data_IF_764685994953
#
_entry.id   IF_764685994953
#
_cell.length_a   1.000
_cell.length_b   1.000
_cell.length_c   1.000
_cell.angle_alpha   90.00
_cell.angle_beta   90.00
_cell.angle_gamma   90.00
#
_symmetry.space_group_name_H-M   'P 1'
#
loop_
_entity.id
_entity.type
_entity.pdbx_description
1 polymer ?
#
# COMPACT_ATOMS: atom_id res chain seq x y z
N UNK A 1 0.17 -21.57 6.01
CA UNK A 1 0.82 -20.07 5.56
C UNK A 1 1.74 -19.34 6.91
N UNK A 2 2.48 -18.89 6.10
CA UNK A 2 3.06 -18.15 7.30
C UNK A 2 2.55 -17.12 8.12
N UNK A 3 3.11 -16.53 9.31
CA UNK A 3 2.76 -15.62 10.18
C UNK A 3 2.70 -14.56 9.44
N UNK A 4 3.54 -14.05 9.34
CA UNK A 4 4.28 -12.89 8.82
C UNK A 4 4.84 -13.20 6.84
N UNK A 5 4.77 -12.22 5.80
CA UNK A 5 5.03 -12.15 4.92
C UNK A 5 5.44 -13.97 4.03
N UNK A 6 4.16 -13.99 3.04
CA UNK A 6 3.97 -15.05 2.86
C UNK A 6 4.83 -15.42 1.63
N UNK A 7 5.65 -15.13 1.03
CA UNK A 7 7.20 -15.05 0.35
C UNK A 7 8.03 -14.81 0.87
N UNK A 8 8.06 -13.62 1.66
CA UNK A 8 9.47 -12.93 2.27
C UNK A 8 9.09 -12.48 3.59
N UNK A 9 10.03 -12.36 4.75
CA UNK A 9 9.87 -12.17 6.09
C UNK A 9 11.19 -11.25 6.44
N UNK A 10 11.66 -9.64 6.62
CA UNK A 10 12.77 -9.44 7.15
C UNK A 10 12.71 -8.45 8.57
N UNK A 11 13.07 -9.54 9.31
CA UNK A 11 12.75 -9.17 10.67
C UNK A 11 14.36 -7.85 11.29
N UNK A 12 15.10 -7.90 10.51
CA UNK A 12 16.02 -7.21 10.62
C UNK A 12 16.23 -5.43 9.65
N UNK A 13 16.87 -4.73 9.71
CA UNK A 13 16.90 -4.10 8.97
C UNK A 13 17.30 -4.26 7.38
N UNK A 14 16.62 -4.43 6.32
CA UNK A 14 16.41 -4.04 5.02
C UNK A 14 17.12 -3.18 4.46
N UNK A 15 18.37 -2.63 3.99
CA UNK A 15 18.67 -1.89 3.21
C UNK A 15 19.52 -2.04 2.08
N UNK A 16 19.15 -1.18 0.95
CA UNK A 16 19.81 -1.04 -0.48
C UNK A 16 19.88 -2.60 -0.99
N UNK A 17 18.03 -2.82 -0.65
CA UNK A 17 18.18 -4.97 -1.51
C UNK A 17 17.57 -4.16 -3.05
N UNK A 18 17.48 -4.85 -4.13
CA UNK A 18 17.09 -5.29 -4.81
C UNK A 18 16.25 -6.52 -5.29
N UNK A 19 15.02 -6.21 -5.42
CA UNK A 19 13.73 -7.21 -5.50
C UNK A 19 13.28 -7.04 -7.10
N UNK A 20 13.99 -8.45 -7.77
CA UNK A 20 13.70 -8.27 -9.48
C UNK A 20 12.76 -9.23 -9.29
N UNK A 21 11.77 -10.20 -8.62
CA UNK A 21 10.98 -11.30 -9.01
C UNK A 21 9.94 -11.13 -8.13
N UNK A 22 8.90 -11.23 -9.30
CA UNK A 22 7.36 -11.16 -9.31
C UNK A 22 6.98 -12.23 -8.05
N UNK A 23 6.01 -11.62 -7.28
CA UNK A 23 5.03 -12.16 -5.90
C UNK A 23 3.99 -12.25 -6.43
N UNK A 24 3.84 -14.00 -6.74
CA UNK A 24 2.12 -13.98 -6.86
C UNK A 24 1.51 -15.39 -5.94
N UNK A 25 0.11 -15.00 -5.43
CA UNK A 25 -0.46 -15.66 -5.01
C UNK A 25 0.05 -15.85 -3.56
N UNK A 26 0.88 -14.87 -3.14
CA UNK A 26 1.29 -15.24 -1.46
C UNK A 26 0.57 -15.07 -0.23
N UNK A 27 0.28 -15.61 0.62
CA UNK A 27 -0.44 -15.52 1.41
C UNK A 27 0.34 -15.61 3.16
N UNK A 28 -0.14 -14.47 3.74
CA UNK A 28 0.45 -14.81 5.18
C UNK A 28 -0.59 -14.54 6.15
N UNK A 29 -0.72 -15.06 7.28
CA UNK A 29 -2.13 -15.04 7.94
C UNK A 29 -2.14 -13.95 8.95
N UNK A 30 -1.33 -13.46 8.98
CA UNK A 30 -1.00 -11.29 9.70
C UNK A 30 -0.67 -10.43 8.40
N UNK A 31 0.36 -9.89 7.93
CA UNK A 31 0.62 -9.17 7.32
C UNK A 31 1.46 -9.34 6.51
N UNK A 32 1.75 -8.57 5.04
CA UNK A 32 2.57 -8.78 4.02
C UNK A 32 1.98 -10.03 3.55
N UNK A 33 1.31 -10.32 2.80
CA UNK A 33 0.83 -10.94 2.19
C UNK A 33 2.44 -11.95 1.17
N UNK A 34 2.48 -11.02 0.31
CA UNK A 34 4.18 -11.08 -0.09
C UNK A 34 5.10 -11.14 0.68
N UNK A 35 5.32 -9.66 1.06
CA UNK A 35 6.42 -9.50 2.26
C UNK A 35 6.30 -9.03 3.46
N UNK A 36 6.85 -8.39 4.30
CA UNK A 36 6.94 -7.78 5.77
C UNK A 36 8.49 -7.09 5.97
N UNK A 37 8.63 -6.47 5.90
CA UNK A 37 9.30 -5.37 6.96
C UNK A 37 9.67 -5.42 8.44
N UNK A 38 9.64 -5.62 9.18
CA UNK A 38 9.39 -5.71 10.63
C UNK A 38 10.36 -4.64 10.77
N UNK A 39 10.95 -3.81 10.59
CA UNK A 39 12.16 -2.92 10.79
C UNK A 39 12.78 -2.10 10.26
N UNK A 40 13.43 -0.63 10.55
CA UNK A 40 13.61 0.46 9.23
C UNK A 40 13.85 -0.03 8.24
N UNK A 41 14.03 0.64 6.77
CA UNK A 41 14.45 0.20 5.61
C UNK A 41 14.59 1.19 4.62
N UNK A 42 15.56 1.06 4.19
CA UNK A 42 16.02 2.19 3.46
C UNK A 42 16.58 2.03 2.28
N UNK A 43 16.54 2.65 0.89
CA UNK A 43 17.09 2.69 -0.08
C UNK A 43 16.84 1.19 -0.82
N UNK A 44 15.21 0.77 -0.66
CA UNK A 44 14.95 -0.57 -1.39
C UNK A 44 14.71 -0.58 -3.04
N UNK A 45 14.81 -1.46 -3.87
CA UNK A 45 14.37 -0.87 -5.18
C UNK A 45 13.99 -2.55 -5.87
N UNK A 46 12.36 -2.04 -5.84
CA UNK A 46 11.72 -3.29 -6.70
C UNK A 46 11.13 -2.67 -7.54
N UNK A 47 11.44 -4.26 -8.68
CA UNK A 47 11.35 -4.38 -9.92
C UNK A 47 10.14 -5.37 -10.59
N UNK A 48 9.72 -6.37 -9.44
CA UNK A 48 8.93 -7.22 -9.89
C UNK A 48 7.71 -7.17 -9.48
N UNK A 49 6.58 -7.76 -9.75
CA UNK A 49 5.28 -7.34 -9.38
C UNK A 49 4.76 -8.16 -8.90
N UNK A 50 3.80 -7.28 -7.40
CA UNK A 50 2.71 -7.83 -6.94
C UNK A 50 1.54 -8.54 -7.31
N UNK A 51 1.19 -9.41 -7.45
CA UNK A 51 -0.10 -9.78 -7.79
C UNK A 51 -1.12 -11.08 -7.22
N UNK A 52 -2.11 -10.68 -6.83
CA UNK A 52 -3.13 -11.96 -5.95
C UNK A 52 -2.52 -12.06 -4.93
N UNK A 53 -1.78 -11.36 -3.91
CA UNK A 53 -1.32 -11.36 -2.38
C UNK A 53 -2.54 -10.92 -1.72
N UNK A 54 -2.27 -12.06 -0.34
CA UNK A 54 -3.43 -11.92 0.62
C UNK A 54 -2.99 -11.27 2.13
N UNK A 55 -2.95 -10.57 3.13
CA UNK A 55 -3.09 -10.56 4.03
C UNK A 55 -4.26 -10.95 5.16
N UNK A 56 -4.35 -12.13 5.24
CA UNK A 56 -5.23 -12.24 6.54
C UNK A 56 -6.11 -11.74 7.91
N UNK A 57 -5.22 -11.00 8.39
CA UNK A 57 -5.07 -10.14 9.78
C UNK A 57 -5.86 -11.11 10.73
N UNK A 58 -5.58 -12.03 10.71
CA UNK A 58 -6.01 -13.08 11.88
C UNK A 58 -5.19 -13.04 13.28
N UNK A 59 -4.13 -12.67 13.57
CA UNK A 59 -3.19 -12.64 14.61
C UNK A 59 -2.30 -11.73 15.04
N UNK A 60 -2.16 -10.80 14.19
CA UNK A 60 -2.13 -9.18 15.17
C UNK A 60 -2.06 -8.04 14.59
N UNK A 61 -3.48 -7.72 15.10
CA UNK A 61 -4.32 -6.41 14.48
C UNK A 61 -3.51 -5.15 14.35
N UNK A 62 -2.37 -5.30 15.42
CA UNK A 62 -1.75 -4.07 15.98
C UNK A 62 -0.79 -3.87 14.78
N UNK A 63 -0.19 -4.62 13.96
CA UNK A 63 0.66 -3.95 12.96
C UNK A 63 -0.06 -4.03 11.49
N UNK A 64 -1.42 -3.65 11.66
CA UNK A 64 -1.61 -3.33 10.47
C UNK A 64 -1.39 -4.74 9.06
N UNK A 65 -2.50 -4.64 8.19
CA UNK A 65 -1.96 -5.53 6.97
C UNK A 65 -1.33 -4.81 5.14
N UNK A 66 -1.04 -5.50 5.08
CA UNK A 66 -0.79 -5.18 3.58
C UNK A 66 -1.24 -6.33 2.59
N UNK A 67 -1.59 -6.22 2.23
CA UNK A 67 -2.06 -7.35 1.04
C UNK A 67 -0.67 -7.61 0.46
N UNK A 68 -0.25 -7.54 -0.22
CA UNK A 68 1.25 -7.56 -0.84
C UNK A 68 2.47 -7.32 -0.14
N UNK A 69 2.49 -5.67 0.54
CA UNK A 69 3.94 -5.41 1.34
C UNK A 69 3.18 -4.36 2.58
N UNK A 70 3.72 -4.86 3.77
CA UNK A 70 3.71 -4.11 5.13
C UNK A 70 5.30 -3.47 5.83
N UNK A 71 5.04 -2.64 5.54
CA UNK A 71 6.18 -2.21 6.21
C UNK A 71 5.60 -1.06 7.94
N UNK A 72 6.40 -1.85 9.04
CA UNK A 72 6.26 -2.22 10.27
C UNK A 72 6.46 -0.86 10.97
N UNK A 73 7.82 -0.47 10.48
CA UNK A 73 8.74 0.72 11.45
C UNK A 73 8.67 1.63 10.06
N UNK A 74 9.65 2.57 10.25
CA UNK A 74 10.25 3.73 8.88
C UNK A 74 10.69 3.05 7.65
N UNK A 75 9.94 3.39 6.65
CA UNK A 75 10.54 3.21 5.51
C UNK A 75 11.00 4.38 4.70
N UNK A 76 12.34 4.46 3.88
CA UNK A 76 13.24 5.52 3.20
C UNK A 76 13.54 5.21 1.92
N UNK A 77 13.56 6.33 0.97
CA UNK A 77 14.58 6.24 0.06
C UNK A 77 14.36 5.35 -1.09
N UNK A 78 12.80 4.13 -1.13
CA UNK A 78 12.61 3.09 -1.66
C UNK A 78 11.88 3.91 -2.94
N UNK A 79 12.31 2.57 -4.17
CA UNK A 79 11.49 2.51 -5.49
C UNK A 79 11.08 1.48 -5.97
N UNK A 80 9.43 2.11 -5.97
CA UNK A 80 8.83 0.79 -7.08
C UNK A 80 8.63 0.93 -8.18
N UNK A 81 9.46 0.12 -9.03
CA UNK A 81 8.86 0.28 -10.39
C UNK A 81 7.99 -1.15 -10.82
N UNK A 82 6.94 -1.21 -9.95
CA UNK A 82 6.08 -2.50 -9.59
C UNK A 82 4.77 -2.34 -9.70
N UNK A 83 3.75 -3.11 -10.60
CA UNK A 83 2.89 -3.11 -10.46
C UNK A 83 2.03 -3.61 -8.91
N UNK A 84 1.28 -3.59 -8.53
CA UNK A 84 0.12 -3.54 -7.60
C UNK A 84 -1.16 -3.98 -7.98
N UNK A 85 -1.10 -5.65 -8.16
CA UNK A 85 -2.85 -5.99 -9.17
C UNK A 85 -3.60 -7.27 -7.95
N UNK A 86 -4.46 -6.97 -8.01
CA UNK A 86 -5.78 -7.98 -7.38
C UNK A 86 -5.10 -8.31 -5.65
N UNK A 87 -4.64 -7.35 -4.74
CA UNK A 87 -3.97 -7.95 -3.37
C UNK A 87 -5.04 -7.21 -2.67
N UNK A 88 -4.96 -8.81 -1.54
CA UNK A 88 -6.17 -7.88 -0.35
C UNK A 88 -5.62 -8.03 0.90
N UNK A 89 -6.07 -7.35 1.79
CA UNK A 89 -5.87 -7.01 2.79
C UNK A 89 -7.09 -7.54 3.46
N UNK A 90 -6.95 -7.62 4.87
CA UNK A 90 -8.31 -7.81 5.84
C UNK A 90 -8.27 -6.58 6.76
N UNK A 91 -7.35 -5.72 6.49
CA UNK A 91 -7.13 -4.62 7.80
C UNK A 91 -7.18 -3.45 6.85
N UNK A 92 -5.76 -3.51 6.54
CA UNK A 92 -4.52 -1.75 5.71
C UNK A 92 -4.50 -2.37 4.30
N UNK A 93 -4.04 -1.04 3.49
CA UNK A 93 -3.70 -1.14 2.25
C UNK A 93 -3.53 -2.78 1.53
N UNK A 94 -4.11 -2.73 0.83
CA UNK A 94 -4.53 -3.42 -0.24
C UNK A 94 -3.24 -4.17 -1.06
N UNK A 95 -2.71 -3.35 -1.38
CA UNK A 95 -1.36 -2.97 -2.48
C UNK A 95 -0.58 -3.13 -1.00
N UNK A 96 -0.42 -1.75 0.00
CA UNK A 96 0.95 -1.45 0.61
C UNK A 96 0.24 -0.64 2.12
N UNK A 97 0.80 -1.13 2.70
CA UNK A 97 0.67 -0.62 4.13
C UNK A 97 1.96 0.23 5.11
N UNK A 98 1.89 1.26 5.12
CA UNK A 98 2.83 1.96 5.95
C UNK A 98 2.77 2.26 7.54
N UNK A 99 3.21 2.27 8.25
CA UNK A 99 2.52 1.91 9.50
C UNK A 99 2.98 3.10 10.37
N UNK A 100 4.34 3.38 9.92
CA UNK A 100 5.04 4.87 10.01
C UNK A 100 4.97 5.61 9.21
N UNK A 101 5.60 7.30 9.70
CA UNK A 101 5.50 8.07 8.18
C UNK A 101 6.57 7.38 7.68
N UNK A 102 6.48 7.08 5.97
CA UNK A 102 7.49 6.88 4.81
C UNK A 102 7.91 8.25 4.36
N UNK A 103 8.98 7.99 3.88
CA UNK A 103 9.73 9.28 3.37
C UNK A 103 10.77 9.18 2.45
N UNK A 104 10.16 10.14 1.27
CA UNK A 104 11.28 10.00 0.03
C UNK A 104 10.99 8.83 -0.57
N UNK A 105 9.67 8.02 -1.04
CA UNK A 105 9.33 6.96 -1.43
C UNK A 105 8.84 6.82 -2.93
N UNK A 106 8.96 6.32 -4.07
CA UNK A 106 9.00 6.79 -5.36
C UNK A 106 8.28 5.56 -5.98
N UNK A 107 6.52 5.39 -6.43
CA UNK A 107 6.19 4.72 -7.06
C UNK A 107 6.05 5.10 -8.52
N UNK A 108 6.45 4.15 -9.18
CA UNK A 108 5.98 4.12 -10.66
C UNK A 108 5.79 2.88 -10.72
N UNK A 109 4.23 2.85 -10.75
CA UNK A 109 3.39 1.86 -9.90
C UNK A 109 1.84 1.80 -10.59
N UNK A 110 1.03 0.77 -10.69
CA UNK A 110 -0.11 1.03 -11.12
C UNK A 110 -0.99 0.13 -10.08
N UNK A 111 -1.56 0.57 -9.17
CA UNK A 111 -2.40 0.37 -7.97
C UNK A 111 -3.77 -0.32 -8.92
N UNK A 112 -4.01 -1.55 -8.51
CA UNK A 112 -5.21 -1.95 -9.62
C UNK A 112 -6.09 -2.86 -8.90
N UNK A 113 -7.13 -2.84 -8.88
CA UNK A 113 -8.43 -3.89 -8.28
C UNK A 113 -7.28 -4.34 -7.15
N UNK A 114 -7.07 -3.29 -6.04
CA UNK A 114 -6.43 -3.89 -4.83
C UNK A 114 -7.74 -3.72 -3.62
N UNK A 115 -7.50 -4.52 -2.62
CA UNK A 115 -8.82 -4.66 -1.41
C UNK A 115 -8.26 -4.65 -0.25
N UNK A 116 -9.37 -3.30 0.41
CA UNK A 116 -8.80 -4.07 2.14
C UNK A 116 -9.79 -2.89 2.67
N UNK A 117 -10.07 -2.91 4.14
CA UNK A 117 -10.97 -1.73 4.82
C UNK A 117 -10.17 -0.52 4.59
N UNK A 118 -9.50 -0.24 4.61
CA UNK A 118 -8.84 0.99 4.32
C UNK A 118 -7.39 1.11 3.73
N UNK A 119 -7.52 2.48 2.73
CA UNK A 119 -6.83 2.01 1.77
C UNK A 119 -7.06 1.17 0.54
N UNK A 120 -7.56 0.61 -0.49
CA UNK A 120 -7.80 -0.30 -1.07
C UNK A 120 -6.50 -0.60 -1.85
N UNK A 121 -5.45 0.65 -2.27
CA UNK A 121 -4.18 0.50 -3.26
C UNK A 121 -3.54 0.74 -1.82
N UNK A 122 -3.10 1.67 -1.44
CA UNK A 122 -2.06 2.37 -0.08
C UNK A 122 -2.52 2.54 0.92
N UNK A 123 -2.16 2.37 2.18
CA UNK A 123 -2.69 2.69 3.63
C UNK A 123 -1.58 3.60 4.15
N UNK A 124 -1.43 4.65 4.23
CA UNK A 124 -0.45 5.28 5.23
C UNK A 124 -1.15 5.58 7.11
N UNK A 125 -0.95 4.80 7.92
CA UNK A 125 -1.07 5.13 9.00
C UNK A 125 -1.01 6.40 9.78
N UNK A 126 0.12 7.01 9.35
CA UNK A 126 0.87 8.25 9.65
C UNK A 126 0.41 9.25 8.51
N UNK A 127 1.40 10.58 8.58
CA UNK A 127 1.39 11.57 7.76
C UNK A 127 2.64 10.25 6.56
N UNK A 128 2.73 11.47 5.91
CA UNK A 128 4.07 10.87 4.48
C UNK A 128 4.32 11.71 3.86
N UNK A 129 5.82 11.85 3.78
CA UNK A 129 6.52 12.66 3.39
C UNK A 129 7.29 12.85 2.01
N UNK A 130 7.41 13.53 0.97
CA UNK A 130 7.93 13.22 -0.13
C UNK A 130 7.91 12.20 -0.94
N UNK A 131 6.29 11.40 -0.88
CA UNK A 131 5.95 10.65 -1.51
C UNK A 131 5.67 10.96 -2.90
N UNK A 132 5.78 10.20 -4.00
CA UNK A 132 5.74 10.16 -5.26
C UNK A 132 4.89 9.18 -6.11
N UNK A 133 3.73 9.47 -6.89
CA UNK A 133 3.28 8.52 -7.41
C UNK A 133 3.06 9.21 -8.89
N UNK A 134 4.17 7.93 -9.76
CA UNK A 134 3.93 7.91 -10.79
C UNK A 134 3.15 6.85 -12.10
N UNK A 135 1.94 6.54 -11.28
CA UNK A 135 0.94 5.54 -12.17
C UNK A 135 -0.37 6.22 -11.81
N UNK A 136 -1.38 4.75 -11.98
CA UNK A 136 -2.62 5.01 -11.47
C UNK A 136 -2.86 4.46 -10.28
N UNK A 137 -4.43 4.49 -9.99
CA UNK A 137 -5.04 4.11 -9.06
C UNK A 137 -6.25 3.49 -9.66
N UNK A 138 -6.53 2.56 -10.18
CA UNK A 138 -8.15 1.90 -10.96
C UNK A 138 -8.53 0.60 -10.15
N UNK A 139 -9.45 1.17 -9.70
CA UNK A 139 -10.87 -0.15 -9.58
C UNK A 139 -11.06 -0.84 -8.03
N UNK A 140 -9.60 0.12 -7.40
CA UNK A 140 -9.28 -0.35 -6.09
C UNK A 140 -10.52 -0.05 -5.19
N UNK A 141 -10.53 -0.91 -3.79
CA UNK A 141 -12.24 -0.92 -3.19
C UNK A 141 -11.55 -0.55 -1.57
N UNK A 142 -12.47 -0.20 -0.81
CA UNK A 142 -12.25 0.09 0.57
C UNK A 142 -13.53 0.59 1.20
N UNK A 143 -12.91 0.26 2.99
CA UNK A 143 -14.40 0.74 3.19
C UNK A 143 -14.14 2.72 3.55
N UNK A 144 -12.33 2.44 3.18
CA UNK A 144 -12.47 4.39 3.68
C UNK A 144 -11.43 4.56 2.81
N UNK A 145 -11.55 5.29 1.95
CA UNK A 145 -10.07 5.71 0.72
C UNK A 145 -10.15 4.37 -0.53
N UNK A 146 -10.74 4.44 -1.12
CA UNK A 146 -10.50 3.67 -1.76
C UNK A 146 -9.84 3.10 -2.55
N UNK A 147 -8.94 3.86 -3.15
CA UNK A 147 -7.36 4.06 -3.32
C UNK A 147 -6.54 4.26 -2.51
N UNK A 148 -6.51 4.87 -1.83
CA UNK A 148 -4.88 5.73 -0.40
C UNK A 148 -6.26 6.03 0.70
N UNK A 149 -5.93 5.86 1.43
CA UNK A 149 -6.31 6.10 3.27
C UNK A 149 -4.82 6.35 3.87
N UNK A 150 -5.15 8.01 3.82
CA UNK A 150 -3.72 8.63 5.08
C UNK A 150 -4.48 9.16 6.19
N UNK A 151 -3.51 9.72 7.10
CA UNK A 151 -3.65 10.78 8.09
C UNK A 151 -3.47 12.28 7.26
N UNK A 152 -2.68 12.38 7.00
CA UNK A 152 -2.08 13.34 5.93
C UNK A 152 -1.17 13.41 4.47
N UNK A 153 -1.05 14.63 3.78
CA UNK A 153 0.57 14.36 2.94
C UNK A 153 -0.31 15.53 2.12
N UNK A 154 0.73 15.51 0.65
CA UNK A 154 0.20 15.83 -0.79
C UNK A 154 0.65 14.96 -1.64
N UNK A 155 -0.72 14.61 -2.32
CA UNK A 155 -1.06 13.77 -3.37
C UNK A 155 -0.94 14.66 -4.40
N UNK A 156 -0.02 14.51 -5.30
CA UNK A 156 0.25 14.89 -6.33
C UNK A 156 0.23 14.72 -7.85
N UNK A 157 0.01 14.91 -8.82
CA UNK A 157 -0.19 14.68 -10.58
C UNK A 157 -0.44 13.21 -10.42
N UNK A 158 -1.57 12.44 -10.13
CA UNK A 158 -2.03 11.25 -9.96
C UNK A 158 -3.28 10.97 -10.44
N UNK A 159 -3.30 10.07 -11.07
CA UNK A 159 -4.88 9.71 -11.84
C UNK A 159 -5.91 8.51 -10.95
N UNK A 160 -7.06 8.79 -10.40
CA UNK A 160 -7.94 7.94 -9.42
C UNK A 160 -8.92 7.75 -10.64
N UNK A 161 -9.32 6.05 -10.77
CA UNK A 161 -10.30 6.13 -11.96
C UNK A 161 -11.35 4.78 -11.36
N UNK A 162 -12.50 4.97 -11.65
CA UNK A 162 -12.90 3.42 -10.94
C UNK A 162 -13.01 3.25 -9.55
N UNK A 163 -12.29 3.58 -8.77
CA UNK A 163 -12.48 2.81 -7.06
C UNK A 163 -13.65 3.51 -6.36
N UNK A 164 -13.69 2.74 -5.44
CA UNK A 164 -14.70 2.84 -4.83
C UNK A 164 -14.51 2.34 -3.23
N UNK A 165 -15.09 3.13 -2.28
CA UNK A 165 -15.72 3.79 -0.56
C UNK A 165 -16.73 3.01 -0.27
N UNK A 166 -16.90 2.05 0.62
CA UNK A 166 -18.29 1.81 0.94
C UNK A 166 -18.79 3.05 2.37
N UNK A 167 -17.83 3.55 2.46
CA UNK A 167 -17.68 4.58 3.48
C UNK A 167 -17.81 5.90 3.42
N UNK A 168 -16.13 6.43 3.19
CA UNK A 168 -15.77 7.75 3.01
C UNK A 168 -14.88 7.75 1.89
N UNK A 169 -14.77 8.89 0.69
CA UNK A 169 -13.28 8.97 0.02
C UNK A 169 -13.25 7.67 -1.01
N UNK A 170 -14.12 7.96 -2.10
CA UNK A 170 -14.21 7.19 -2.97
C UNK A 170 -13.07 6.48 -3.73
N UNK A 171 -12.03 7.73 -3.68
CA UNK A 171 -10.70 7.73 -4.08
C UNK A 171 -9.88 7.57 -3.04
N UNK A 172 -9.46 9.00 -2.10
CA UNK A 172 -8.94 9.17 -1.54
C UNK A 172 -9.60 9.56 0.18
N UNK A 173 -8.96 8.94 1.06
CA UNK A 173 -9.49 9.40 2.21
C UNK A 173 -8.54 9.88 3.16
N UNK A 174 -8.42 11.48 3.82
CA UNK A 174 -8.00 11.73 4.67
C UNK A 174 -8.33 11.72 6.21
N UNK A 175 -7.96 11.14 6.89
CA UNK A 175 -8.09 11.24 8.21
C UNK A 175 -8.13 12.32 8.98
N UNK A 176 -6.95 13.84 8.66
CA UNK A 176 -6.39 14.57 8.95
C UNK A 176 -6.40 15.91 8.17
N UNK A 177 -5.36 16.45 7.67
CA UNK A 177 -5.21 17.81 6.73
C UNK A 177 -4.38 17.29 5.90
N UNK A 178 -4.38 17.07 4.48
CA UNK A 178 -3.73 16.77 3.31
C UNK A 178 -4.28 17.67 2.19
N UNK A 179 -3.26 17.73 0.99
CA UNK A 179 -3.25 18.65 0.01
C UNK A 179 -3.60 17.60 -1.03
N UNK A 180 -4.63 18.35 -2.10
CA UNK A 180 -4.61 17.31 -3.45
C UNK A 180 -3.84 18.01 -4.88
N UNK A 181 -3.15 18.52 -5.62
CA UNK A 181 -2.68 18.81 -6.09
C UNK A 181 -2.75 18.46 -7.59
N UNK A 182 -3.13 18.97 -8.98
CA UNK A 182 -3.52 18.72 -10.77
C UNK A 182 -3.42 16.98 -10.68
N UNK A 183 -4.61 16.48 -9.82
CA UNK A 183 -4.80 15.48 -9.56
C UNK A 183 -5.87 15.00 -10.58
N UNK A 184 -6.15 14.01 -11.40
CA UNK A 184 -7.62 13.20 -12.01
C UNK A 184 -8.68 12.09 -11.37
N UNK A 185 -9.77 12.80 -11.41
CA UNK A 185 -10.77 11.65 -10.41
C UNK A 185 -11.94 11.49 -11.73
N UNK A 186 -12.20 9.86 -11.88
CA UNK A 186 -12.98 9.78 -13.08
C UNK A 186 -13.13 8.71 -11.95
N UNK A 187 -14.88 8.94 -12.37
CA UNK A 187 -16.03 7.54 -11.93
C UNK A 187 -15.37 7.01 -10.25
N UNK A 188 -14.95 7.59 -9.38
CA UNK A 188 -14.43 6.77 -8.28
C UNK A 188 -16.08 7.15 -7.39
N UNK A 189 -15.80 6.16 -6.84
CA UNK A 189 -17.69 5.95 -6.12
C UNK A 189 -17.37 6.34 -4.20
N UNK A 190 -18.41 6.60 -3.36
CA UNK A 190 -18.87 6.47 -2.43
C UNK A 190 -20.14 6.03 -2.14
N UNK A 191 -20.61 5.23 -1.54
CA UNK A 191 -22.12 4.71 -0.74
C UNK A 191 -22.31 5.20 0.29
#
# INVERSE_FOLDING_TARGET
YALYGGGMFFYKKANSNKFSSDFINNTAKSCGGAMFFHNTTDGNNFTGDFTGNSALGQVDESVGNGGAITFKDTSSNSIFNSDFINNTANLNGGGVNYRHTPYNITFNSNFINNTSPRGGGVNFFETFENVVFNGEFIGNSADNGGAIATVGGIIMDVSFKDNHAEDDGGAVYFAGSGEVINCNFARNTAT
#
